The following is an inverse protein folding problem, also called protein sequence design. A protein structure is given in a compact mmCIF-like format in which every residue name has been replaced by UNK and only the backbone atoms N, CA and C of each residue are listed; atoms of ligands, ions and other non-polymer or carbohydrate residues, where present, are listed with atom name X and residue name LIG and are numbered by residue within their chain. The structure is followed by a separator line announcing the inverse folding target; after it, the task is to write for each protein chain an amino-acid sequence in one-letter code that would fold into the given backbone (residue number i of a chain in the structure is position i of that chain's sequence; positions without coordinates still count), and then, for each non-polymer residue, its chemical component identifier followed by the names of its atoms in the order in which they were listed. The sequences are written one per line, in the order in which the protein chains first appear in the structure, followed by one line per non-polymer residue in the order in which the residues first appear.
data_IF_471258190564
#
_entry.id   IF_471258190564
#
_cell.length_a   1.000
_cell.length_b   1.000
_cell.length_c   1.000
_cell.angle_alpha   90.00
_cell.angle_beta   90.00
_cell.angle_gamma   90.00
#
_symmetry.space_group_name_H-M   'P 1'
#
loop_
_entity.id
_entity.type
_entity.pdbx_description
1 polymer ?
#
# COMPACT_ATOMS: atom_id res chain seq x y z
N UNK A 1 29.96 5.36 -3.97
CA UNK A 1 29.39 5.69 -2.70
C UNK A 1 31.38 5.90 -1.70
N UNK A 2 30.70 6.85 -0.81
CA UNK A 2 31.55 7.19 0.28
C UNK A 2 31.08 6.06 1.04
N UNK A 3 31.89 5.41 2.13
CA UNK A 3 31.44 4.28 2.54
C UNK A 3 30.47 5.10 3.78
N UNK A 4 29.07 4.30 3.98
CA UNK A 4 28.03 4.49 4.80
C UNK A 4 28.62 4.78 6.62
N UNK A 5 28.63 5.52 6.86
CA UNK A 5 28.82 5.68 8.31
C UNK A 5 28.69 5.17 9.28
N UNK A 6 29.16 4.51 10.17
CA UNK A 6 28.41 2.98 10.77
C UNK A 6 27.59 3.15 11.78
N UNK A 7 28.06 4.81 12.21
CA UNK A 7 26.78 5.41 13.31
C UNK A 7 25.67 5.84 12.94
N UNK A 8 25.46 5.68 11.44
CA UNK A 8 23.91 5.69 11.14
C UNK A 8 23.31 4.31 10.98
N UNK A 9 22.50 4.60 11.70
CA UNK A 9 21.32 3.49 11.88
C UNK A 9 20.67 2.97 10.80
N UNK A 10 19.87 2.61 10.48
CA UNK A 10 18.72 1.84 9.24
C UNK A 10 17.75 2.91 9.43
N UNK A 11 17.17 2.92 11.00
CA UNK A 11 15.94 3.62 10.33
C UNK A 11 16.37 5.09 11.12
N UNK A 12 16.59 5.85 9.39
CA UNK A 12 16.81 7.21 9.85
C UNK A 12 15.32 7.84 9.56
N UNK A 13 15.62 9.27 10.33
CA UNK A 13 14.21 9.71 10.91
C UNK A 13 13.19 9.64 9.79
N UNK A 14 13.51 10.31 8.70
CA UNK A 14 12.81 10.19 7.41
C UNK A 14 12.32 9.14 7.01
N UNK A 15 12.68 8.00 7.32
CA UNK A 15 11.61 6.51 7.37
C UNK A 15 11.08 6.94 7.74
N UNK A 16 11.30 7.11 9.31
CA UNK A 16 10.01 6.45 10.29
C UNK A 16 8.59 7.76 10.47
N UNK A 17 9.16 8.90 9.80
CA UNK A 17 7.70 10.43 9.76
C UNK A 17 7.32 9.02 8.23
N UNK A 18 8.09 8.49 7.28
CA UNK A 18 7.57 7.84 6.14
C UNK A 18 6.45 6.97 6.31
N UNK A 19 7.12 6.23 7.17
CA UNK A 19 6.36 4.78 7.47
C UNK A 19 4.85 5.39 8.28
N UNK A 20 5.28 5.71 9.56
CA UNK A 20 4.23 6.63 10.62
C UNK A 20 3.06 6.93 9.41
N UNK A 21 3.72 8.71 8.33
CA UNK A 21 2.11 8.83 7.74
C UNK A 21 1.58 7.90 6.88
N UNK A 22 2.32 7.10 6.13
CA UNK A 22 1.52 6.05 5.36
C UNK A 22 0.49 5.39 5.96
N UNK A 23 1.00 4.61 6.92
CA UNK A 23 0.43 3.93 8.20
C UNK A 23 -0.85 4.43 9.03
N UNK A 24 -1.13 5.42 9.34
CA UNK A 24 -1.84 6.18 9.80
C UNK A 24 -2.80 6.69 8.77
N UNK A 25 -2.44 6.68 7.40
CA UNK A 25 -3.34 7.22 6.01
C UNK A 25 -4.21 5.89 5.83
N UNK A 26 -3.35 4.93 5.73
CA UNK A 26 -4.07 3.66 4.89
C UNK A 26 -5.31 3.60 6.13
N UNK A 27 -4.60 3.24 7.46
CA UNK A 27 -5.68 3.12 8.71
C UNK A 27 -6.83 3.86 8.87
N UNK A 28 -6.44 5.26 8.57
CA UNK A 28 -7.55 6.20 8.31
C UNK A 28 -8.72 5.79 7.23
N UNK A 29 -8.31 6.06 5.98
CA UNK A 29 -9.00 5.40 4.47
C UNK A 29 -9.71 3.68 5.08
N UNK A 30 -8.91 2.74 5.92
CA UNK A 30 -9.46 1.52 6.09
C UNK A 30 -10.65 1.50 7.11
N UNK A 31 -10.57 2.53 8.07
CA UNK A 31 -11.22 2.35 9.23
C UNK A 31 -12.65 3.63 8.82
N UNK A 32 -12.70 4.32 7.45
CA UNK A 32 -13.54 5.40 6.90
C UNK A 32 -14.34 4.45 6.57
N UNK A 33 -13.46 3.52 5.16
CA UNK A 33 -14.38 2.50 4.87
C UNK A 33 -15.19 1.86 5.59
N UNK A 34 -14.88 1.43 7.28
CA UNK A 34 -15.85 0.44 7.33
C UNK A 34 -16.58 1.49 7.57
N UNK A 35 -17.20 2.56 8.18
CA UNK A 35 -17.69 2.72 8.29
C UNK A 35 -18.94 3.62 7.67
N UNK A 36 -18.31 4.08 6.23
CA UNK A 36 -18.99 3.98 5.58
C UNK A 36 -20.07 2.97 4.42
N UNK A 37 -19.34 1.70 4.69
CA UNK A 37 -20.15 0.56 4.72
C UNK A 37 -21.54 0.55 5.50
N UNK A 38 -21.17 0.41 7.23
CA UNK A 38 -22.24 0.26 7.88
C UNK A 38 -22.69 1.50 8.48
N UNK A 39 -22.54 2.21 8.03
CA UNK A 39 -23.53 3.88 8.77
C UNK A 39 -23.93 4.62 7.77
N UNK A 40 -23.52 4.44 6.38
CA UNK A 40 -23.99 5.22 5.18
C UNK A 40 -24.83 4.86 4.26
N UNK A 41 -24.34 3.61 4.11
CA UNK A 41 -24.70 2.78 2.89
C UNK A 41 -25.38 1.89 3.35
N UNK A 42 -25.52 1.41 4.72
CA UNK A 42 -26.19 0.06 5.93
C UNK A 42 -27.12 0.11 6.01
N UNK A 43 -27.68 0.12 7.20
CA UNK A 43 -28.58 0.15 7.83
C UNK A 43 -28.55 0.55 9.27
N UNK A 44 -27.27 1.24 9.92
CA UNK A 44 -26.41 1.43 10.96
C UNK A 44 -26.69 0.49 12.01
N UNK A 45 -27.62 -1.18 11.60
CA UNK A 45 -27.39 -1.93 12.74
C UNK A 45 -26.12 -2.77 12.81
N UNK A 46 -25.84 -3.04 14.27
CA UNK A 46 -24.66 -3.62 14.44
C UNK A 46 -24.81 -4.84 14.25
N UNK A 47 -26.04 -5.47 14.10
CA UNK A 47 -26.44 -6.78 14.42
C UNK A 47 -26.63 -7.27 16.05
N UNK A 48 -26.88 -8.92 16.33
CA UNK A 48 -26.24 -9.29 17.46
C UNK A 48 -25.50 -10.35 17.10
N UNK A 49 -24.36 -10.30 18.65
CA UNK A 49 -23.35 -11.71 18.35
C UNK A 49 -22.65 -11.84 16.72
N UNK A 50 -22.14 -10.69 16.43
CA UNK A 50 -21.67 -11.01 14.91
C UNK A 50 -19.68 -11.14 14.93
N UNK A 51 -19.31 -11.21 16.42
CA UNK A 51 -18.34 -11.81 16.60
C UNK A 51 -18.10 -13.43 16.77
N UNK A 52 -19.13 -14.00 17.02
CA UNK A 52 -19.06 -15.47 17.16
C UNK A 52 -19.37 -16.29 15.49
N UNK A 53 -20.75 -16.14 15.21
CA UNK A 53 -21.03 -16.77 14.23
C UNK A 53 -21.83 -15.87 13.41
N UNK A 54 -21.68 -16.21 11.95
CA UNK A 54 -22.51 -15.26 11.13
C UNK A 54 -24.12 -15.49 11.33
N UNK A 55 -24.65 -13.80 11.17
CA UNK A 55 -26.83 -14.37 11.38
C UNK A 55 -27.13 -13.51 10.53
N UNK A 56 -28.16 -13.44 9.65
CA UNK A 56 -28.40 -12.44 8.98
C UNK A 56 -28.52 -11.02 9.55
N UNK A 57 -28.76 -10.36 10.41
CA UNK A 57 -28.50 -9.30 10.92
C UNK A 57 -26.99 -8.99 11.12
N UNK A 58 -25.96 -10.14 10.71
CA UNK A 58 -24.58 -8.93 11.03
C UNK A 58 -24.26 -9.28 9.09
N UNK A 59 -25.50 -9.05 7.98
CA UNK A 59 -24.91 -8.87 6.37
C UNK A 59 -23.94 -7.25 6.53
N UNK A 60 -24.55 -6.53 6.96
CA UNK A 60 -23.49 -5.10 6.62
C UNK A 60 -22.74 -5.17 7.49
N UNK A 61 -22.23 -5.70 8.77
CA UNK A 61 -20.52 -5.90 9.57
C UNK A 61 -19.69 -6.50 8.94
N UNK A 62 -20.50 -7.58 8.26
CA UNK A 62 -19.78 -8.32 7.55
C UNK A 62 -19.04 -8.31 6.43
N UNK A 63 -20.12 -7.64 5.74
CA UNK A 63 -19.62 -6.51 4.21
C UNK A 63 -18.61 -5.49 4.62
N UNK A 64 -18.84 -4.66 5.86
CA UNK A 64 -17.80 -3.64 6.36
C UNK A 64 -16.58 -4.02 6.59
N UNK A 65 -16.36 -5.08 7.25
CA UNK A 65 -15.13 -6.13 7.39
C UNK A 65 -14.55 -6.24 6.27
N UNK A 66 -15.07 -7.00 5.32
CA UNK A 66 -14.89 -7.23 3.75
C UNK A 66 -14.44 -6.32 3.15
N UNK A 67 -14.63 -4.97 2.81
CA UNK A 67 -14.35 -3.95 2.19
C UNK A 67 -12.89 -3.41 3.05
N UNK A 68 -12.90 -3.13 4.22
CA UNK A 68 -11.82 -2.82 5.19
C UNK A 68 -10.57 -3.78 5.11
N UNK A 69 -10.82 -4.83 5.09
CA UNK A 69 -10.23 -5.89 4.80
C UNK A 69 -9.51 -5.56 3.38
N UNK A 70 -10.23 -5.60 2.07
CA UNK A 70 -9.94 -5.21 0.64
C UNK A 70 -9.09 -3.94 0.64
N UNK A 71 -9.81 -2.84 1.18
CA UNK A 71 -8.96 -1.51 1.37
C UNK A 71 -7.69 -1.52 2.40
N UNK A 72 -7.77 -1.79 3.34
CA UNK A 72 -6.19 -2.22 3.83
C UNK A 72 -5.19 -2.84 3.05
N UNK A 73 -5.64 -4.29 2.38
CA UNK A 73 -4.60 -4.88 2.26
C UNK A 73 -4.17 -4.50 0.99
N UNK A 74 -5.46 -3.91 0.26
CA UNK A 74 -4.68 -3.12 -1.33
C UNK A 74 -3.90 -1.91 -1.30
N UNK A 75 -4.04 -1.49 0.09
CA UNK A 75 -3.40 0.32 0.23
C UNK A 75 -2.21 -0.30 0.36
N UNK A 76 -1.93 -1.71 1.13
CA UNK A 76 -0.33 -1.83 1.75
C UNK A 76 0.71 -2.34 0.56
N UNK A 77 -0.65 -2.92 -0.78
CA UNK A 77 0.25 -3.34 -2.15
C UNK A 77 0.98 -1.97 -2.73
N UNK A 78 0.07 -1.13 -2.99
CA UNK A 78 0.33 0.46 -3.42
C UNK A 78 1.37 0.74 -2.56
N UNK A 79 1.45 1.04 -1.47
CA UNK A 79 2.50 1.20 -0.32
C UNK A 79 3.92 0.69 -0.47
N UNK A 80 3.84 -0.76 -0.79
CA UNK A 80 5.17 -1.34 -1.34
C UNK A 80 5.95 -0.84 -2.73
N UNK A 81 4.77 -0.05 -3.45
CA UNK A 81 5.76 0.48 -4.66
C UNK A 81 6.31 1.99 -4.25
N UNK A 82 5.07 2.25 -3.35
CA UNK A 82 5.84 3.70 -2.89
C UNK A 82 7.20 3.69 -2.29
N UNK A 83 7.19 2.43 -1.38
CA UNK A 83 8.30 2.45 -0.85
C UNK A 83 9.82 2.36 -1.34
N UNK A 84 9.42 1.93 -3.19
CA UNK A 84 10.22 1.41 -3.72
C UNK A 84 11.31 2.55 -3.93
N UNK A 85 10.93 3.80 -3.99
CA UNK A 85 11.71 4.80 -3.94
C UNK A 85 10.89 6.30 -3.08
N UNK A 86 11.93 6.78 -1.97
CA UNK A 86 11.46 7.40 -0.95
C UNK A 86 11.41 8.79 -1.41
N UNK A 87 11.45 9.18 -2.89
CA UNK A 87 11.15 10.68 -3.18
C UNK A 87 10.94 10.96 -4.25
N UNK A 88 10.57 9.71 -5.27
CA UNK A 88 9.53 9.95 -6.04
C UNK A 88 8.23 9.65 -6.07
N UNK A 89 7.28 10.09 -6.86
CA UNK A 89 5.83 10.10 -6.56
C UNK A 89 5.61 8.64 -7.40
N UNK A 90 4.95 7.49 -6.65
CA UNK A 90 4.47 6.21 -7.17
C UNK A 90 3.62 6.36 -8.63
N UNK A 91 3.32 7.33 -9.03
CA UNK A 91 2.69 7.88 -10.62
C UNK A 91 3.72 8.64 -11.53
N UNK A 92 4.93 8.88 -11.50
CA UNK A 92 5.75 9.33 -12.26
C UNK A 92 5.57 8.75 -13.25
N UNK A 93 5.67 8.88 -14.79
CA UNK A 93 6.06 8.47 -15.98
C UNK A 93 6.92 7.44 -15.41
N UNK A 94 8.26 7.75 -15.43
CA UNK A 94 9.42 7.31 -15.55
C UNK A 94 9.25 5.83 -14.18
N UNK A 95 8.31 5.49 -13.21
CA UNK A 95 8.02 4.68 -12.21
C UNK A 95 7.18 3.67 -13.31
N UNK A 96 5.94 4.49 -13.44
CA UNK A 96 4.60 3.77 -14.57
C UNK A 96 5.31 2.56 -15.68
N UNK A 97 6.62 3.34 -16.52
CA UNK A 97 7.54 2.44 -17.01
C UNK A 97 8.30 1.07 -16.55
N UNK A 98 8.77 1.43 -15.47
CA UNK A 98 9.38 0.84 -14.98
C UNK A 98 8.83 -0.12 -13.36
N UNK A 99 7.44 -0.29 -13.73
CA UNK A 99 6.54 -0.80 -12.70
C UNK A 99 7.62 -2.79 -13.07
N UNK A 100 7.64 -3.02 -13.99
CA UNK A 100 8.31 -4.52 -13.93
C UNK A 100 9.57 -4.66 -13.86
N UNK A 101 10.52 -3.77 -13.29
CA UNK A 101 11.84 -3.83 -13.31
C UNK A 101 11.92 -4.60 -12.01
N UNK A 102 11.78 -4.59 -10.97
CA UNK A 102 11.37 -5.45 -9.85
C UNK A 102 10.78 -6.51 -9.97
N UNK A 103 10.67 -7.34 -10.68
CA UNK A 103 9.80 -9.18 -11.27
C UNK A 103 9.11 -9.35 -9.84
N UNK A 104 9.89 -9.46 -8.66
CA UNK A 104 9.57 -10.24 -7.46
C UNK A 104 8.49 -9.72 -7.01
N UNK A 105 8.64 -7.74 -6.64
CA UNK A 105 7.77 -6.74 -6.13
C UNK A 105 6.77 -6.73 -7.24
N UNK A 106 6.54 -6.72 -8.61
CA UNK A 106 5.54 -7.63 -9.73
C UNK A 106 4.60 -8.40 -9.00
N UNK A 107 4.97 -9.61 -9.29
CA UNK A 107 4.83 -11.19 -8.84
C UNK A 107 3.63 -11.25 -7.50
N UNK A 108 4.35 -10.42 -6.53
CA UNK A 108 3.95 -10.29 -5.19
C UNK A 108 2.92 -9.47 -4.21
N UNK A 109 2.69 -7.98 -5.97
CA UNK A 109 1.34 -7.23 -5.82
C UNK A 109 0.50 -8.46 -6.21
N UNK A 110 0.91 -9.10 -7.37
CA UNK A 110 -0.37 -9.85 -7.88
C UNK A 110 -0.91 -10.63 -7.25
N UNK A 111 0.11 -11.77 -6.42
CA UNK A 111 -0.55 -12.60 -5.30
C UNK A 111 -0.98 -11.80 -4.17
N UNK A 112 -0.77 -11.10 -3.52
CA UNK A 112 -1.37 -10.34 -2.74
C UNK A 112 -3.18 -9.86 -3.35
N UNK A 113 -3.21 -9.46 -3.95
CA UNK A 113 -4.62 -9.29 -4.93
C UNK A 113 -5.05 -10.48 -5.02
N UNK A 114 -5.01 -11.65 -5.68
CA UNK A 114 -5.16 -13.07 -5.72
C UNK A 114 -5.62 -13.40 -4.58
N UNK A 115 -4.41 -13.30 -3.57
CA UNK A 115 -5.23 -13.81 -1.69
C UNK A 115 -6.67 -12.75 -1.51
N UNK A 116 -6.22 -11.76 -1.83
CA UNK A 116 -7.26 -10.87 -1.39
C UNK A 116 -8.76 -11.82 -1.94
N UNK A 117 -8.84 -11.61 -3.11
CA UNK A 117 -9.83 -12.52 -4.11
C UNK A 117 -10.19 -13.68 -2.95
N UNK A 118 -9.28 -14.98 -3.24
CA UNK A 118 -9.79 -15.83 -2.11
C UNK A 118 -10.07 -15.79 -0.98
N UNK A 119 -9.76 -14.70 -0.19
CA UNK A 119 -9.83 -14.55 0.98
C UNK A 119 -11.53 -14.11 1.55
N UNK A 120 -12.21 -13.11 0.43
CA UNK A 120 -13.51 -12.27 0.40
C UNK A 120 -14.57 -13.72 -0.05
N UNK A 121 -13.96 -14.27 -1.36
CA UNK A 121 -15.13 -14.92 -2.09
C UNK A 121 -15.22 -16.90 -2.43
N UNK A 122 -14.22 -17.04 -1.30
CA UNK A 122 -14.17 -18.51 -1.32
C UNK A 122 -14.93 -19.21 -0.30
N UNK A 123 -16.35 -19.96 -0.02
CA UNK A 123 -16.95 -20.26 0.82
C UNK A 123 -16.14 -21.38 2.26
N UNK A 124 -16.40 -20.65 3.31
CA UNK A 124 -16.21 -21.10 4.38
C UNK A 124 -14.64 -20.54 5.13
N UNK A 125 -13.92 -20.15 3.86
CA UNK A 125 -13.04 -19.25 4.45
C UNK A 125 -12.95 -17.55 4.76
N UNK A 126 -14.38 -17.27 3.73
CA UNK A 126 -14.98 -15.61 4.63
C UNK A 126 -15.48 -15.80 5.59
N UNK A 127 -16.74 -16.78 6.00
CA UNK A 127 -17.41 -16.04 7.40
C UNK A 127 -17.41 -16.86 8.04
N UNK A 128 -16.24 -18.29 7.97
CA UNK A 128 -15.94 -19.12 9.66
C UNK A 128 -14.60 -18.59 9.83
N UNK A 129 -13.41 -18.48 9.02
CA UNK A 129 -11.97 -17.86 9.36
C UNK A 129 -11.78 -16.71 9.38
N UNK A 130 -12.03 -15.72 8.47
CA UNK A 130 -11.58 -14.17 8.19
C UNK A 130 -13.18 -13.30 8.71
N UNK A 131 -14.37 -13.94 9.17
CA UNK A 131 -15.45 -13.38 9.63
C UNK A 131 -15.87 -12.17 8.82
N UNK A 132 -15.95 -12.15 7.53
CA UNK A 132 -16.10 -11.09 6.91
C UNK A 132 -17.09 -11.57 5.50
N UNK A 133 -17.58 -10.86 4.70
CA UNK A 133 -18.68 -11.33 3.77
C UNK A 133 -17.89 -11.13 2.20
N UNK A 134 -18.88 -11.47 0.95
CA UNK A 134 -18.17 -11.23 -0.09
C UNK A 134 -18.78 -9.79 -0.55
N UNK A 135 -17.89 -8.85 -1.05
CA UNK A 135 -18.35 -7.70 -1.31
C UNK A 135 -18.57 -7.59 -3.16
N UNK A 136 -19.31 -6.65 -3.20
CA UNK A 136 -20.22 -5.91 -4.82
C UNK A 136 -19.63 -4.99 -5.05
N UNK A 137 -20.56 -3.77 -4.87
CA UNK A 137 -20.42 -2.40 -5.14
C UNK A 137 -19.61 -1.90 -4.36
N UNK A 138 -19.41 -2.62 -3.44
CA UNK A 138 -18.11 -1.88 -1.96
C UNK A 138 -17.18 -1.76 -2.77
N UNK A 139 -16.75 -2.08 -4.34
CA UNK A 139 -15.51 -1.94 -4.35
C UNK A 139 -15.35 -0.89 -4.85
N UNK A 140 -15.97 0.02 -5.24
CA UNK A 140 -16.10 1.55 -5.58
C UNK A 140 -15.66 2.45 -4.29
N UNK A 141 -15.92 1.71 -3.42
CA UNK A 141 -14.72 2.69 -2.36
C UNK A 141 -13.75 2.37 -2.14
N UNK A 142 -13.24 0.95 -2.67
CA UNK A 142 -11.92 0.60 -2.55
C UNK A 142 -11.03 1.40 -3.54
N UNK A 143 -11.54 0.98 -4.84
CA UNK A 143 -11.30 2.08 -5.69
C UNK A 143 -11.11 3.55 -5.73
N UNK A 144 -11.84 4.45 -5.45
CA UNK A 144 -11.88 5.51 -4.55
C UNK A 144 -10.97 5.80 -3.72
N UNK A 145 -10.66 4.87 -2.33
CA UNK A 145 -9.88 4.89 -1.39
C UNK A 145 -8.15 4.75 -2.09
N UNK A 146 -7.89 3.97 -3.56
CA UNK A 146 -6.66 3.66 -4.14
C UNK A 146 -6.76 5.06 -4.36
N UNK A 147 -7.47 6.13 -5.52
CA UNK A 147 -7.12 7.07 -6.12
C UNK A 147 -7.14 8.10 -5.13
N UNK A 148 -7.30 8.09 -3.68
CA UNK A 148 -7.23 9.29 -2.49
C UNK A 148 -6.09 9.51 -1.77
N UNK A 149 -5.33 7.59 -1.83
CA UNK A 149 -3.94 7.28 -1.39
C UNK A 149 -2.97 7.37 -2.08
N UNK A 150 -2.78 7.55 -3.38
CA UNK A 150 -2.32 7.72 -4.57
C UNK A 150 -1.71 9.26 -4.43
N UNK A 151 -2.87 9.87 -4.72
CA UNK A 151 -2.70 11.66 -4.12
C UNK A 151 -2.09 12.28 -3.05
N UNK A 152 -2.80 11.10 -2.24
CA UNK A 152 -2.15 11.87 -0.80
C UNK A 152 -0.52 11.40 -0.98
N UNK A 153 -0.38 10.14 -1.38
CA UNK A 153 1.40 9.60 -1.87
C UNK A 153 1.99 10.76 -2.57
N UNK A 154 1.91 11.23 -3.74
CA UNK A 154 2.27 12.49 -4.25
C UNK A 154 2.16 13.46 -3.72
N UNK A 155 1.21 13.59 -3.26
CA UNK A 155 1.12 15.64 -2.06
C UNK A 155 2.70 15.01 -1.28
N UNK A 156 2.22 14.32 -0.36
CA UNK A 156 3.56 13.64 0.61
C UNK A 156 4.81 14.04 0.33
N UNK A 157 5.13 13.41 -0.75
CA UNK A 157 6.73 13.26 -1.62
C UNK A 157 6.96 14.46 -2.30
N UNK A 158 6.24 15.08 -2.95
CA UNK A 158 6.22 16.46 -3.09
C UNK A 158 6.51 17.48 -2.13
N UNK A 159 6.12 17.58 -0.79
CA UNK A 159 6.31 18.35 0.36
C UNK A 159 7.87 17.71 0.47
N UNK A 160 7.77 16.82 0.80
CA UNK A 160 8.92 16.01 1.86
C UNK A 160 10.05 16.95 1.09
N UNK A 161 10.13 16.95 -0.41
CA UNK A 161 11.30 17.34 -1.65
C UNK A 161 11.19 18.75 -0.68
N UNK A 162 10.82 19.51 -0.33
CA UNK A 162 10.89 20.96 -0.05
C UNK A 162 11.70 20.86 1.70
N UNK A 163 11.16 19.67 2.58
CA UNK A 163 11.59 19.32 3.84
C UNK A 163 12.88 18.74 4.12
N UNK A 164 13.20 17.58 3.42
CA UNK A 164 14.26 16.88 3.35
C UNK A 164 15.33 17.08 2.07
N UNK A 165 16.92 17.99 2.26
CA UNK A 165 17.32 17.92 1.16
C UNK A 165 18.01 16.34 0.31
N UNK A 166 17.98 16.29 -0.65
CA UNK A 166 18.31 14.93 -1.41
C UNK A 166 19.59 14.48 -0.57
N UNK A 167 19.97 13.35 -0.18
CA UNK A 167 21.17 13.04 0.50
C UNK A 167 21.51 11.91 -0.70
N UNK A 168 20.84 11.64 -1.93
CA UNK A 168 21.69 11.34 -3.00
C UNK A 168 21.44 11.93 -4.08
N UNK A 169 22.64 13.26 -4.20
CA UNK A 169 23.06 13.63 -5.79
C UNK A 169 23.91 12.07 -6.25
N UNK A 170 24.02 12.03 -7.48
CA UNK A 170 24.73 11.49 -8.16
C UNK A 170 25.96 11.77 -8.69
N UNK A 171 26.84 11.94 -7.15
CA UNK A 171 27.95 12.62 -7.48
C UNK A 171 28.94 12.35 -8.33
N UNK A 172 29.75 13.24 -9.21
CA UNK A 172 30.36 12.47 -10.30
C UNK A 172 30.94 11.19 -10.26
N UNK A 173 31.65 11.38 -9.28
CA UNK A 173 32.63 10.26 -9.25
C UNK A 173 31.54 8.31 -9.64
N UNK A 174 30.08 8.65 -8.67
CA UNK A 174 29.18 7.79 -9.17
C UNK A 174 29.13 7.25 -10.62
N UNK A 175 28.83 8.64 -11.13
CA UNK A 175 28.47 8.03 -12.80
C UNK A 175 30.08 7.59 -13.82
N UNK A 176 30.82 8.11 -12.92
CA UNK A 176 31.89 7.97 -13.81
C UNK A 176 32.51 5.76 -13.20
N UNK A 177 31.92 5.14 -12.03
CA UNK A 177 32.33 4.01 -11.66
C UNK A 177 31.03 3.11 -11.93
N UNK A 178 30.22 3.92 -12.48
CA UNK A 178 29.03 3.57 -13.27
C UNK A 178 29.46 2.81 -14.36
N UNK A 179 30.49 4.10 -15.06
CA UNK A 179 30.20 3.86 -16.39
C UNK A 179 32.07 3.09 -16.54
N UNK A 180 32.64 2.93 -15.57
CA UNK A 180 33.36 1.72 -15.85
C UNK A 180 33.46 0.46 -15.43
N UNK A 181 32.18 0.74 -14.15
CA UNK A 181 31.63 -1.37 -14.54
C UNK A 181 31.25 -1.74 -15.47
N UNK A 182 30.22 -0.83 -15.93
CA UNK A 182 29.39 -1.19 -17.19
C UNK A 182 30.07 -1.54 -18.45
N UNK A 183 31.51 -0.85 -18.86
CA UNK A 183 32.97 -1.38 -19.39
C UNK A 183 33.13 -2.21 -19.30
N UNK A 184 33.54 -2.65 -17.96
CA UNK A 184 34.35 -4.02 -17.61
C UNK A 184 32.90 -5.52 -17.55
N UNK A 185 31.72 -4.98 -17.07
CA UNK A 185 30.99 -5.92 -18.12
C UNK A 185 31.06 -6.23 -19.54
N UNK A 186 31.19 -5.15 -20.19
CA UNK A 186 30.88 -5.19 -21.83
C UNK A 186 32.15 -6.20 -22.45
N UNK A 187 33.58 -6.04 -21.64
CA UNK A 187 35.06 -6.93 -22.09
C UNK A 187 34.86 -8.18 -21.98
N UNK A 188 33.76 -8.65 -20.83
CA UNK A 188 33.70 -10.18 -21.14
C UNK A 188 33.02 -10.55 -21.83
#
# INVERSE_FOLDING_TARGET
NPPRDPKKGLFVNEVIVDILFHGIFIGLLSILSFYLVLSVFGNNDRGDNCNSTFNPSCEYVFKARGTNFAVLTILLMFFSYSCRDPRRQTLSLNKLKNVYENKYLFYSFWAGIAVTFIALYVPGLNRDVFKHSPITWEWSIVAVAIVIYLAADAAYKYGKSFIFKTVYLNDEKQLNLQRIATKMTMDQ
#
